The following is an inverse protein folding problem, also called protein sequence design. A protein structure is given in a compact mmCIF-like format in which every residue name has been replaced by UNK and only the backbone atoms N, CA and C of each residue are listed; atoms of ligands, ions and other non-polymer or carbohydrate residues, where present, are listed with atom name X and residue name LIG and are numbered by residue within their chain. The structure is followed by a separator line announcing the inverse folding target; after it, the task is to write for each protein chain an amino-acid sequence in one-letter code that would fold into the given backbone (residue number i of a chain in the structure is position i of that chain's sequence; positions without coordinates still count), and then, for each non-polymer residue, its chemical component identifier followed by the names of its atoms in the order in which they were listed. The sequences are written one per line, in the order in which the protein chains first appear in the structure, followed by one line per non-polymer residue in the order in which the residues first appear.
data_IF_972283433236
#
_entry.id   IF_972283433236
#
_cell.length_a   1.000
_cell.length_b   1.000
_cell.length_c   1.000
_cell.angle_alpha   90.00
_cell.angle_beta   90.00
_cell.angle_gamma   90.00
#
_symmetry.space_group_name_H-M   'P 1'
#
loop_
_entity.id
_entity.type
_entity.pdbx_description
1 polymer ?
#
# COMPACT_ATOMS: atom_id res chain seq x y z
N UNK A 1 -15.34 7.81 4.93
CA UNK A 1 -14.15 8.47 4.14
C UNK A 1 -12.75 8.35 5.29
N UNK A 2 -12.98 8.26 6.56
CA UNK A 2 -11.87 8.38 7.01
C UNK A 2 -10.11 7.24 7.28
N UNK A 3 -10.62 6.10 7.22
CA UNK A 3 -9.44 4.79 6.85
C UNK A 3 -8.55 5.37 5.61
N UNK A 4 -9.35 5.33 4.69
CA UNK A 4 -8.57 5.99 3.31
C UNK A 4 -7.53 7.22 3.41
N UNK A 5 -7.74 8.07 3.78
CA UNK A 5 -7.04 9.39 4.19
C UNK A 5 -6.11 9.04 4.74
N UNK A 6 -6.21 8.31 6.29
CA UNK A 6 -5.03 8.40 7.14
C UNK A 6 -4.25 7.18 6.47
N UNK A 7 -4.52 6.07 5.39
CA UNK A 7 -3.48 5.31 5.02
C UNK A 7 -2.58 6.31 3.68
N UNK A 8 -3.15 7.08 3.24
CA UNK A 8 -2.98 7.55 1.52
C UNK A 8 -1.68 8.17 2.50
N UNK A 9 -2.01 9.39 3.37
CA UNK A 9 -0.90 10.06 4.36
C UNK A 9 0.10 9.15 5.00
N UNK A 10 -0.01 8.31 5.74
CA UNK A 10 0.42 7.32 5.53
C UNK A 10 1.95 6.52 5.22
N UNK A 11 1.11 6.75 3.88
CA UNK A 11 1.94 5.73 2.72
C UNK A 11 2.78 6.63 1.66
N UNK A 12 2.49 8.32 1.74
CA UNK A 12 3.48 9.13 1.03
C UNK A 12 4.42 9.93 2.08
N UNK A 13 3.96 9.86 3.34
CA UNK A 13 5.21 10.19 4.62
C UNK A 13 6.05 8.72 4.47
N UNK A 14 6.20 7.41 4.63
CA UNK A 14 6.64 6.45 4.79
C UNK A 14 7.82 6.80 3.49
N UNK A 15 7.00 6.97 2.15
CA UNK A 15 8.04 6.74 1.03
C UNK A 15 9.20 8.03 0.68
N UNK A 16 8.38 9.31 1.70
CA UNK A 16 9.70 10.42 1.82
C UNK A 16 10.65 10.07 2.38
N UNK A 17 9.83 9.39 3.67
CA UNK A 17 11.05 9.12 5.14
C UNK A 17 12.40 8.00 4.88
N UNK A 18 11.98 7.02 4.03
CA UNK A 18 12.52 6.11 3.52
C UNK A 18 13.48 6.77 2.18
N UNK A 19 13.21 7.76 1.54
CA UNK A 19 14.04 8.06 0.88
C UNK A 19 14.96 9.17 1.44
N UNK A 20 14.96 9.89 1.96
CA UNK A 20 16.10 10.67 2.86
C UNK A 20 16.69 9.84 3.79
N UNK A 21 16.94 9.06 3.73
CA UNK A 21 17.79 7.55 3.88
C UNK A 21 18.06 7.28 2.67
N UNK A 22 17.56 6.84 1.78
CA UNK A 22 18.51 6.36 1.12
C UNK A 22 17.29 6.15 -0.24
N UNK A 23 18.00 6.66 -1.57
CA UNK A 23 16.64 6.95 -2.32
C UNK A 23 16.31 5.03 -2.98
N UNK A 24 17.11 4.31 -2.65
CA UNK A 24 16.83 3.35 -3.09
C UNK A 24 16.09 2.27 -2.40
N UNK A 25 15.75 2.76 -1.03
CA UNK A 25 14.69 1.76 -0.01
C UNK A 25 13.24 2.45 -0.50
N UNK A 26 13.18 3.25 -0.55
CA UNK A 26 11.51 3.94 -1.52
C UNK A 26 11.27 3.45 -2.44
N UNK A 27 12.17 3.16 -3.45
CA UNK A 27 12.11 2.30 -4.52
C UNK A 27 11.96 1.10 -4.55
N UNK A 28 12.88 0.43 -3.92
CA UNK A 28 12.17 -1.05 -3.20
C UNK A 28 10.95 -1.45 -2.71
N UNK A 29 10.77 -0.62 -1.44
CA UNK A 29 9.25 -0.50 -1.01
C UNK A 29 7.89 -0.58 -2.33
N UNK A 30 8.13 0.60 -3.04
CA UNK A 30 6.99 0.42 -3.85
C UNK A 30 7.25 -0.11 -5.21
N UNK A 31 8.42 -0.95 -5.54
CA UNK A 31 8.36 -2.59 -6.22
C UNK A 31 8.10 -3.77 -5.46
N UNK A 32 8.36 -3.61 -4.02
CA UNK A 32 7.63 -5.00 -3.52
C UNK A 32 6.25 -5.01 -3.47
N UNK A 33 5.69 -3.94 -3.15
CA UNK A 33 4.08 -3.57 -3.16
C UNK A 33 3.33 -3.81 -4.18
N UNK A 34 4.09 -3.25 -5.47
CA UNK A 34 3.18 -3.22 -7.05
C UNK A 34 3.41 -5.38 -7.28
N UNK A 35 4.91 -5.41 -6.55
CA UNK A 35 4.84 -6.73 -6.89
C UNK A 35 4.01 -7.72 -6.14
N UNK A 36 4.20 -7.38 -5.06
CA UNK A 36 2.95 -8.20 -4.41
C UNK A 36 1.34 -7.92 -4.76
N UNK A 37 1.28 -6.94 -5.66
CA UNK A 37 -0.10 -7.23 -6.04
C UNK A 37 -0.16 -7.77 -7.10
N UNK A 38 0.89 -7.78 -7.96
CA UNK A 38 0.95 -8.51 -9.30
C UNK A 38 0.80 -10.17 -9.05
N UNK A 39 1.46 -10.13 -8.08
CA UNK A 39 1.63 -11.73 -7.73
C UNK A 39 0.46 -12.77 -7.23
N UNK A 40 -0.75 -11.66 -6.36
CA UNK A 40 -2.00 -11.85 -6.22
C UNK A 40 -2.90 -12.20 -7.55
N UNK A 41 -2.46 -10.78 -8.57
CA UNK A 41 -3.66 -11.23 -9.48
C UNK A 41 -3.31 -12.22 -10.88
N UNK A 42 -1.99 -12.60 -10.54
CA UNK A 42 -1.42 -13.92 -11.34
C UNK A 42 -1.78 -14.85 -10.89
N UNK A 43 -1.86 -15.28 -9.12
CA UNK A 43 -2.42 -16.76 -8.52
C UNK A 43 -3.84 -16.44 -9.25
N UNK A 44 -4.88 -15.92 -9.33
CA UNK A 44 -5.84 -15.77 -9.58
C UNK A 44 -6.52 -15.63 -10.87
N UNK A 45 -5.48 -15.76 -11.87
CA UNK A 45 -5.63 -16.24 -13.64
C UNK A 45 -6.32 -15.14 -13.68
N UNK A 46 -6.28 -13.52 -13.29
CA UNK A 46 -7.86 -12.62 -13.62
C UNK A 46 -6.62 -11.61 -14.65
N UNK A 47 -6.16 -12.41 -15.48
CA UNK A 47 -5.65 -11.32 -16.23
C UNK A 47 -6.07 -11.03 -17.63
N UNK A 48 -7.15 -11.57 -17.85
CA UNK A 48 -7.68 -11.49 -19.45
C UNK A 48 -9.45 -10.80 -19.49
N UNK A 49 -9.57 -9.93 -18.65
CA UNK A 49 -11.24 -9.40 -17.94
C UNK A 49 -11.52 -8.01 -19.04
N UNK A 50 -10.13 -7.39 -19.08
CA UNK A 50 -10.60 -5.99 -20.25
C UNK A 50 -10.52 -5.79 -21.07
N UNK A 51 -9.37 -7.34 -22.34
CA UNK A 51 -9.30 -6.55 -23.38
C UNK A 51 -8.65 -7.93 -24.10
N UNK A 52 -9.58 -8.58 -25.25
CA UNK A 52 -9.06 -9.58 -25.78
C UNK A 52 -7.85 -9.73 -26.59
N UNK A 53 -6.69 -8.91 -25.89
CA UNK A 53 -5.79 -9.06 -26.66
C UNK A 53 -4.87 -10.02 -27.05
N UNK A 54 -4.55 -10.82 -27.53
CA UNK A 54 -3.56 -12.19 -27.57
C UNK A 54 -2.24 -12.06 -28.57
N UNK A 55 -1.18 -12.38 -27.43
CA UNK A 55 0.31 -12.13 -27.74
C UNK A 55 0.94 -11.28 -26.80
N UNK A 56 2.12 -11.20 -26.64
CA UNK A 56 3.16 -10.53 -26.02
C UNK A 56 2.81 -9.02 -25.72
N UNK A 57 2.36 -8.36 -26.58
CA UNK A 57 2.05 -7.04 -26.17
C UNK A 57 1.13 -6.94 -25.66
N UNK A 58 0.01 -7.89 -25.91
CA UNK A 58 -1.09 -7.62 -24.83
C UNK A 58 -0.86 -7.86 -23.49
N UNK A 59 -0.04 -9.14 -23.14
CA UNK A 59 0.60 -9.17 -21.51
C UNK A 59 0.93 -8.20 -21.20
N UNK A 60 1.91 -7.32 -22.14
CA UNK A 60 2.63 -6.13 -21.45
C UNK A 60 1.34 -4.77 -21.42
N UNK A 61 0.56 -4.71 -22.16
CA UNK A 61 -0.65 -3.51 -22.22
C UNK A 61 -1.29 -4.32 -20.75
N UNK A 62 -1.47 -5.34 -20.57
CA UNK A 62 -2.67 -5.86 -19.34
C UNK A 62 -1.67 -5.49 -17.98
N UNK A 63 -0.19 -5.71 -18.07
CA UNK A 63 0.38 -5.40 -17.33
C UNK A 63 0.64 -4.01 -16.32
N UNK A 64 0.75 -3.26 -17.68
CA UNK A 64 1.01 -1.52 -17.60
C UNK A 64 -0.34 -0.94 -16.85
N UNK A 65 -1.18 -1.43 -17.15
CA UNK A 65 -2.47 -0.38 -17.21
C UNK A 65 -3.04 -1.25 -15.46
N UNK A 66 -2.85 -2.65 -14.99
CA UNK A 66 -2.96 -2.81 -13.35
C UNK A 66 -1.26 -2.31 -13.11
N UNK A 67 -0.45 -1.81 -13.67
CA UNK A 67 0.23 -0.83 -12.59
C UNK A 67 -0.18 0.36 -12.51
N UNK A 68 -0.74 1.04 -13.28
CA UNK A 68 -1.05 2.06 -12.74
C UNK A 68 -2.38 2.39 -12.39
N UNK A 69 -3.76 1.63 -12.55
CA UNK A 69 -4.61 1.62 -11.72
C UNK A 69 -3.99 0.76 -10.31
N UNK A 70 -3.20 0.39 -9.96
CA UNK A 70 -2.37 -0.14 -8.68
C UNK A 70 -1.66 1.30 -7.93
N UNK A 71 -1.17 1.89 -8.48
CA UNK A 71 -0.38 3.45 -8.21
C UNK A 71 -1.64 4.69 -7.95
N UNK A 72 -3.27 4.45 -9.05
CA UNK A 72 -4.06 5.30 -8.87
C UNK A 72 -4.57 5.05 -6.91
N UNK A 73 -4.99 3.70 -7.19
CA UNK A 73 -5.67 2.75 -5.94
C UNK A 73 -4.45 3.46 -4.90
N UNK A 74 -3.47 3.40 -4.67
CA UNK A 74 -2.48 3.71 -3.46
C UNK A 74 -2.47 5.05 -3.42
N UNK A 75 -2.47 6.24 -4.16
CA UNK A 75 -2.34 7.53 -3.91
C UNK A 75 -4.33 7.90 -3.88
N UNK A 76 -4.95 7.41 -4.27
CA UNK A 76 -6.14 8.28 -3.92
C UNK A 76 -7.22 7.35 -2.89
N UNK A 77 -6.60 6.28 -2.43
CA UNK A 77 -7.28 5.43 -1.49
C UNK A 77 -8.74 5.14 -1.69
N UNK A 78 -9.04 4.99 -3.27
CA UNK A 78 -10.13 5.37 -3.26
C UNK A 78 -11.70 4.11 -3.34
N UNK A 79 -12.33 4.22 -2.77
CA UNK A 79 -13.37 3.33 -1.72
C UNK A 79 -14.16 2.37 -3.30
N UNK A 80 -13.90 3.22 -4.78
CA UNK A 80 -14.94 2.53 -6.14
C UNK A 80 -14.11 1.56 -6.08
N UNK A 81 -12.71 1.10 -6.15
CA UNK A 81 -12.05 -0.22 -6.46
C UNK A 81 -12.55 -1.24 -5.49
N UNK A 82 -13.41 -1.32 -4.39
CA UNK A 82 -14.23 -2.31 -3.50
C UNK A 82 -15.01 -3.73 -4.39
N UNK A 83 -14.99 -3.09 -5.52
CA UNK A 83 -15.87 -4.33 -6.27
C UNK A 83 -14.78 -5.51 -6.57
N UNK A 84 -15.79 -6.65 -6.24
CA UNK A 84 -14.21 -7.76 -6.23
C UNK A 84 -13.68 -8.15 -7.36
N UNK A 85 -14.19 -7.70 -8.35
CA UNK A 85 -13.81 -7.73 -9.68
C UNK A 85 -12.42 -6.90 -10.29
N UNK A 86 -12.17 -5.65 -9.54
CA UNK A 86 -11.55 -4.84 -9.86
C UNK A 86 -10.30 -5.28 -8.99
N UNK A 87 -10.37 -5.07 -7.37
CA UNK A 87 -9.16 -4.73 -6.39
C UNK A 87 -9.67 -5.63 -5.34
N UNK A 88 -11.09 -5.46 -5.31
CA UNK A 88 -11.75 -6.68 -3.67
C UNK A 88 -11.16 -6.64 -2.74
N UNK A 89 -12.41 -6.72 -1.58
CA UNK A 89 -11.73 -6.27 -0.01
C UNK A 89 -10.67 -6.73 0.51
N UNK A 90 -10.41 -8.11 0.25
CA UNK A 90 -8.91 -8.45 0.74
C UNK A 90 -7.96 -7.63 0.35
N UNK A 91 -7.84 -7.39 -0.57
CA UNK A 91 -6.66 -6.64 -1.53
C UNK A 91 -6.31 -5.06 -0.54
N UNK A 92 -7.69 -4.80 -0.77
CA UNK A 92 -7.85 -3.57 0.48
C UNK A 92 -7.36 -3.16 1.48
N UNK A 93 -7.89 -4.80 2.55
CA UNK A 93 -7.14 -4.59 3.68
C UNK A 93 -5.53 -5.40 3.29
N UNK A 94 -5.15 -6.00 2.87
CA UNK A 94 -3.95 -6.10 2.37
C UNK A 94 -3.07 -4.31 1.99
N UNK A 95 -3.19 -3.58 1.45
CA UNK A 95 -2.89 -2.58 1.48
C UNK A 95 -3.03 -1.57 2.14
N UNK A 96 -4.32 -1.60 3.17
CA UNK A 96 -4.39 -1.14 4.23
C UNK A 96 -3.02 -1.44 5.17
N UNK A 97 -2.47 -2.45 5.70
CA UNK A 97 -1.53 -3.18 6.76
C UNK A 97 -0.26 -2.71 5.74
N UNK A 98 0.52 -2.73 4.23
CA UNK A 98 1.33 -2.45 4.09
C UNK A 98 1.97 -0.96 4.34
N UNK A 99 1.62 0.02 5.09
CA UNK A 99 1.92 0.94 5.59
C UNK A 99 2.44 0.45 6.85
N UNK A 100 1.71 -0.09 7.71
CA UNK A 100 2.52 -0.52 8.85
C UNK A 100 3.32 -1.32 8.90
N UNK A 101 3.68 -2.01 7.80
CA UNK A 101 5.18 -2.88 8.09
C UNK A 101 6.33 -2.07 7.57
N UNK A 102 6.05 -1.02 6.62
CA UNK A 102 6.78 -0.61 6.35
C UNK A 102 7.36 0.36 7.22
N UNK A 103 6.37 0.98 8.52
CA UNK A 103 6.90 2.11 8.92
C UNK A 103 7.56 1.29 10.23
N UNK A 104 7.79 -0.15 10.83
CA UNK A 104 8.15 -0.83 11.31
C UNK A 104 9.99 -1.13 11.17
N UNK A 105 9.99 -1.14 9.59
CA UNK A 105 11.03 -1.16 8.96
C UNK A 105 11.95 0.10 8.82
N UNK A 106 11.17 0.93 9.14
CA UNK A 106 11.64 2.56 9.21
C UNK A 106 11.98 2.96 10.56
N UNK A 107 11.86 2.33 11.71
CA UNK A 107 11.93 2.12 12.91
C UNK A 107 13.50 1.53 13.19
N UNK A 108 13.10 0.37 12.34
CA UNK A 108 14.51 -0.44 12.40
C UNK A 108 16.11 0.38 11.70
N UNK A 109 15.52 0.49 10.58
CA UNK A 109 16.86 1.69 10.11
C UNK A 109 16.93 3.19 10.76
N UNK A 110 15.95 3.05 11.83
CA UNK A 110 16.37 4.69 12.15
C UNK A 110 17.49 4.37 13.40
N UNK A 111 17.28 2.89 13.99
CA UNK A 111 17.73 2.33 14.82
C UNK A 111 19.72 2.44 14.58
N UNK A 112 19.60 1.89 13.28
CA UNK A 112 21.05 1.97 12.89
C UNK A 112 21.99 3.18 12.74
N UNK A 113 21.75 4.35 13.19
CA UNK A 113 21.64 5.43 13.18
C UNK A 113 21.68 6.07 11.82
N UNK A 114 20.87 5.89 10.81
CA UNK A 114 20.73 6.62 9.42
C UNK A 114 20.48 8.44 9.91
N UNK A 115 19.87 8.85 10.87
CA UNK A 115 19.36 10.03 10.45
C UNK A 115 20.10 10.90 11.99
N UNK A 116 20.26 12.33 11.82
CA UNK A 116 20.19 13.55 12.68
C UNK A 116 19.20 13.63 13.58
N UNK A 117 19.75 13.24 14.84
CA UNK A 117 18.83 13.40 15.90
C UNK A 117 18.15 13.77 16.08
N UNK A 118 17.56 15.46 15.82
CA UNK A 118 17.05 16.06 15.65
C UNK A 118 15.62 15.70 14.76
N UNK A 119 15.85 15.79 13.68
CA UNK A 119 14.67 15.19 12.88
C UNK A 119 14.12 13.93 12.89
N UNK A 120 14.96 13.14 13.26
CA UNK A 120 15.01 11.62 13.96
C UNK A 120 13.50 11.47 14.85
N UNK A 121 13.77 11.86 15.82
CA UNK A 121 12.64 12.20 16.81
C UNK A 121 11.59 12.38 16.39
N UNK A 122 11.00 13.67 16.09
CA UNK A 122 9.82 14.76 15.67
C UNK A 122 9.38 13.35 14.09
N UNK A 123 10.17 12.50 13.56
CA UNK A 123 9.88 11.56 12.61
C UNK A 123 9.64 10.55 13.34
N UNK A 124 10.26 9.90 14.02
CA UNK A 124 9.27 8.73 14.84
C UNK A 124 8.32 8.91 15.74
N UNK A 125 8.59 10.32 16.08
CA UNK A 125 6.76 10.44 17.08
C UNK A 125 5.69 10.42 15.98
N UNK A 126 5.73 11.15 14.77
CA UNK A 126 4.95 11.42 13.66
C UNK A 126 4.70 9.91 13.04
N UNK A 127 5.70 9.36 12.50
CA UNK A 127 5.33 7.83 12.12
C UNK A 127 4.85 6.52 13.35
N UNK A 128 4.86 6.49 14.51
CA UNK A 128 4.11 6.20 15.67
C UNK A 128 2.95 6.48 15.76
N UNK A 129 2.36 7.86 15.75
CA UNK A 129 1.10 8.14 15.92
C UNK A 129 0.38 8.12 14.74
N UNK A 130 0.96 7.78 13.44
CA UNK A 130 0.32 7.58 12.27
C UNK A 130 -0.16 6.19 12.01
N UNK A 131 0.90 5.51 12.84
CA UNK A 131 0.76 3.80 13.03
C UNK A 131 -0.11 3.31 13.73
N UNK A 132 -0.40 4.00 14.67
CA UNK A 132 -1.43 3.47 16.04
C UNK A 132 -2.81 3.98 15.66
N UNK A 133 -2.70 5.15 14.83
CA UNK A 133 -4.09 5.45 13.89
C UNK A 133 -4.69 4.63 13.13
N UNK A 134 -3.79 4.05 12.02
CA UNK A 134 -4.02 3.10 11.18
C UNK A 134 -4.41 1.70 11.91
N UNK A 135 -3.95 1.47 13.15
CA UNK A 135 -4.14 0.34 13.45
C UNK A 135 -5.63 -0.10 14.09
N UNK A 136 -5.64 1.50 15.11
CA UNK A 136 -7.26 1.31 15.74
C UNK A 136 -8.22 1.47 14.43
N UNK A 137 -8.14 2.34 13.68
CA UNK A 137 -9.30 2.30 12.81
C UNK A 137 -9.15 1.40 11.26
N UNK A 138 -8.29 0.77 11.21
CA UNK A 138 -8.20 -0.62 10.93
C UNK A 138 -9.19 -1.77 11.04
N UNK A 139 -8.90 -1.68 13.16
CA UNK A 139 -9.42 -2.77 13.76
C UNK A 139 -10.60 -2.53 14.04
N UNK A 140 -11.14 -1.10 14.10
CA UNK A 140 -12.88 -1.20 14.05
C UNK A 140 -13.50 -1.23 12.80
N UNK A 141 -12.69 -1.12 11.03
CA UNK A 141 -13.39 -1.72 10.53
C UNK A 141 -13.40 -2.69 9.75
N UNK A 142 -12.46 -3.72 10.36
CA UNK A 142 -12.77 -5.32 10.86
C UNK A 142 -13.74 -5.75 12.01
N UNK A 143 -13.81 -4.91 12.78
CA UNK A 143 -15.13 -5.47 14.08
C UNK A 143 -16.59 -4.41 13.44
N UNK A 144 -16.46 -3.75 12.13
CA UNK A 144 -17.68 -3.04 11.89
C UNK A 144 -17.81 -3.47 10.64
N UNK A 145 -17.06 -4.23 10.11
CA UNK A 145 -17.19 -5.75 9.11
C UNK A 145 -18.70 -6.51 9.60
N UNK A 146 -19.78 -5.74 8.74
CA UNK A 146 -21.00 -6.46 9.07
C UNK A 146 -20.97 -7.99 9.02
N UNK A 147 -21.44 -8.97 10.81
CA UNK A 147 -21.40 -10.48 10.42
C UNK A 147 -22.46 -11.09 9.29
N UNK A 148 -22.73 -10.73 8.81
CA UNK A 148 -23.73 -10.79 7.75
C UNK A 148 -23.21 -11.57 6.29
N UNK A 149 -22.01 -10.98 6.17
CA UNK A 149 -21.39 -10.91 4.87
C UNK A 149 -19.68 -12.39 4.77
N UNK A 150 -20.49 -13.01 6.16
CA UNK A 150 -19.22 -14.35 6.47
C UNK A 150 -19.86 -15.13 5.78
#
# INVERSE_FOLDING_TARGET
MNLAAVQALSKSMLIVALGSVNSWYSVAYLLADVTLYLGIKVLRNDFTYHMPIYGVVGFILHFMVRVVAKLITDFTATIHFRHPRELGGLYFSINSFSPLIGMVLLLTLTKEGAFKETTRKHLQDATMFLGVSLFTLAGLFFLLINKEYR
#
